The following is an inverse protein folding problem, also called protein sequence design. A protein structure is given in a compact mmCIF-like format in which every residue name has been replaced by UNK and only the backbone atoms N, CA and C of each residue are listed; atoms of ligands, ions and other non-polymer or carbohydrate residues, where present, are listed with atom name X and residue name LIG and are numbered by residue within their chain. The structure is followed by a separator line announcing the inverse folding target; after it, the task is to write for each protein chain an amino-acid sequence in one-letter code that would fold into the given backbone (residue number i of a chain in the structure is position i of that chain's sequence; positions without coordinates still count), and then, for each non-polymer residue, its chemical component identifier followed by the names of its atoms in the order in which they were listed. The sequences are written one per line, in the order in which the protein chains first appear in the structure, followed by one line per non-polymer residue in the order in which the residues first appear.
data_IF_576587673440
#
_entry.id   IF_576587673440
#
_cell.length_a   1.000
_cell.length_b   1.000
_cell.length_c   1.000
_cell.angle_alpha   90.00
_cell.angle_beta   90.00
_cell.angle_gamma   90.00
#
_symmetry.space_group_name_H-M   'P 1'
#
loop_
_entity.id
_entity.type
_entity.pdbx_description
1 polymer ?
#
# COMPACT_ATOMS: atom_id res chain seq x y z
N UNK A 1 -23.14 26.09 18.83
CA UNK A 1 -22.47 25.52 17.92
C UNK A 1 -21.03 25.43 18.56
N UNK A 2 -20.74 24.21 19.44
CA UNK A 2 -19.16 24.11 19.70
C UNK A 2 -18.21 23.83 18.62
N UNK A 3 -17.23 24.32 18.43
CA UNK A 3 -16.60 24.11 16.91
C UNK A 3 -16.11 22.74 17.58
N UNK A 4 -16.28 21.35 17.04
CA UNK A 4 -15.52 20.10 17.99
C UNK A 4 -14.27 19.83 17.07
N UNK A 5 -13.47 20.55 17.31
CA UNK A 5 -11.89 20.16 16.45
C UNK A 5 -11.38 18.33 16.65
N UNK A 6 -11.21 18.09 15.95
CA UNK A 6 -10.79 16.66 15.74
C UNK A 6 -9.61 16.22 16.39
N UNK A 7 -8.94 15.70 17.16
CA UNK A 7 -8.03 15.48 18.11
C UNK A 7 -6.69 15.12 16.64
N UNK A 8 -5.52 16.50 16.78
CA UNK A 8 -4.82 16.29 15.44
C UNK A 8 -3.87 15.20 15.57
N UNK A 9 -3.80 14.58 14.79
CA UNK A 9 -2.85 13.60 14.72
C UNK A 9 -1.51 14.01 15.08
N UNK A 10 -0.68 12.84 15.88
CA UNK A 10 0.88 13.52 16.62
C UNK A 10 2.17 13.49 14.75
N UNK A 11 2.35 14.87 14.81
CA UNK A 11 3.00 15.30 13.66
C UNK A 11 3.86 14.09 13.51
N UNK A 12 4.13 13.38 12.41
CA UNK A 12 5.13 12.42 12.09
C UNK A 12 6.24 13.12 10.73
N UNK A 13 7.47 13.09 11.46
CA UNK A 13 8.42 13.33 10.81
C UNK A 13 9.36 15.10 11.66
N UNK A 14 10.32 14.99 11.29
CA UNK A 14 11.51 15.79 12.00
C UNK A 14 10.49 17.38 11.97
N UNK A 15 10.65 18.17 12.80
CA UNK A 15 9.99 19.68 12.95
C UNK A 15 10.51 20.19 11.95
N UNK A 16 11.81 20.71 11.30
CA UNK A 16 12.25 21.33 10.73
C UNK A 16 12.35 20.42 9.44
N UNK A 17 11.54 19.32 8.60
CA UNK A 17 11.65 18.79 7.85
C UNK A 17 12.67 18.24 7.49
N UNK A 18 13.60 18.29 5.90
CA UNK A 18 14.79 16.83 6.03
C UNK A 18 15.51 17.76 6.64
N UNK A 19 16.60 16.81 7.14
CA UNK A 19 17.71 17.43 7.44
C UNK A 19 18.71 17.87 6.79
N UNK A 20 19.44 18.90 6.94
CA UNK A 20 20.44 20.12 5.96
C UNK A 20 21.57 18.87 5.09
N UNK A 21 22.19 17.98 5.89
CA UNK A 21 22.79 17.00 5.45
C UNK A 21 22.61 15.56 6.29
N UNK A 22 23.08 14.51 5.27
CA UNK A 22 23.32 13.34 5.78
C UNK A 22 24.51 12.88 6.96
N UNK A 23 24.99 14.02 7.16
CA UNK A 23 26.47 13.35 7.67
C UNK A 23 26.24 13.51 9.07
N UNK A 24 24.91 14.00 10.33
CA UNK A 24 24.88 14.35 11.05
C UNK A 24 23.56 12.48 11.63
N UNK A 25 23.18 11.65 10.16
CA UNK A 25 22.71 10.53 10.46
C UNK A 25 23.48 9.41 11.19
N UNK A 26 22.18 8.15 11.84
CA UNK A 26 22.85 7.73 12.99
C UNK A 26 23.50 6.34 11.71
N UNK A 27 24.82 5.76 12.21
CA UNK A 27 25.72 4.49 11.62
C UNK A 27 24.22 3.63 10.77
N UNK A 28 23.59 3.14 11.81
CA UNK A 28 22.80 2.17 11.16
C UNK A 28 21.96 2.46 10.23
N UNK A 29 21.51 4.27 9.95
CA UNK A 29 20.40 4.64 8.56
C UNK A 29 21.64 4.85 7.78
N UNK A 30 22.62 5.59 7.81
CA UNK A 30 24.12 5.96 6.58
C UNK A 30 24.17 3.98 6.34
N UNK A 31 24.62 2.97 6.90
CA UNK A 31 24.52 1.67 6.35
C UNK A 31 23.93 1.42 5.45
N UNK A 32 22.04 1.20 6.27
CA UNK A 32 21.18 1.25 5.99
C UNK A 32 21.33 1.79 4.09
N UNK A 33 21.54 3.02 4.12
CA UNK A 33 21.79 3.95 3.42
C UNK A 33 22.50 3.35 1.73
N UNK A 34 23.55 2.86 2.06
CA UNK A 34 24.56 2.32 1.40
C UNK A 34 24.02 1.24 0.77
N UNK A 35 23.57 0.49 1.79
CA UNK A 35 23.16 -1.12 1.33
C UNK A 35 21.67 -0.87 0.07
N UNK A 36 21.22 0.52 -0.18
CA UNK A 36 20.59 0.52 -0.81
C UNK A 36 21.23 1.33 -1.91
N UNK A 37 22.42 1.98 -2.19
CA UNK A 37 22.91 2.49 -3.18
C UNK A 37 23.53 0.81 -4.14
N UNK A 38 24.25 -0.38 -3.24
CA UNK A 38 24.63 -1.52 -3.89
C UNK A 38 23.32 -1.99 -4.62
N UNK A 39 22.22 -1.87 -3.79
CA UNK A 39 20.81 -2.26 -4.53
C UNK A 39 20.64 -1.88 -6.20
N UNK A 40 20.82 -0.56 -5.75
CA UNK A 40 20.28 0.22 -7.00
C UNK A 40 21.80 0.32 -8.11
N UNK A 41 22.93 -0.36 -7.88
CA UNK A 41 24.01 -0.37 -8.15
C UNK A 41 23.69 -1.61 -9.00
N UNK A 42 23.68 -2.61 -8.31
CA UNK A 42 23.39 -3.87 -9.05
C UNK A 42 21.93 -3.84 -10.39
N UNK A 43 21.18 -3.42 -9.53
CA UNK A 43 19.87 -3.60 -10.13
C UNK A 43 20.11 -2.79 -11.95
N UNK A 44 20.99 -1.38 -11.78
CA UNK A 44 21.48 -1.14 -13.03
C UNK A 44 22.32 -1.72 -13.88
N UNK A 45 23.31 -2.67 -13.08
CA UNK A 45 24.06 -3.88 -14.18
C UNK A 45 23.13 -4.91 -14.69
N UNK A 46 22.03 -5.20 -13.80
CA UNK A 46 21.16 -6.16 -14.19
C UNK A 46 19.95 -5.79 -15.42
N UNK A 47 19.55 -4.53 -15.64
CA UNK A 47 19.40 -3.75 -16.45
C UNK A 47 19.98 -3.85 -17.95
N UNK A 48 21.29 -3.55 -17.78
CA UNK A 48 22.30 -3.53 -18.95
C UNK A 48 22.80 -4.97 -19.24
N UNK A 49 22.98 -5.82 -18.69
CA UNK A 49 22.64 -7.43 -18.88
C UNK A 49 21.61 -7.87 -19.51
N UNK A 50 20.14 -7.28 -19.05
CA UNK A 50 19.30 -7.62 -19.60
C UNK A 50 18.77 -7.00 -21.09
N UNK A 51 19.45 -5.82 -21.41
CA UNK A 51 19.37 -5.16 -22.75
C UNK A 51 20.21 -5.86 -23.39
N UNK A 52 21.78 -6.45 -23.34
CA UNK A 52 22.23 -7.44 -23.81
C UNK A 52 21.78 -8.34 -24.42
N UNK A 53 21.23 -9.30 -23.40
CA UNK A 53 20.54 -10.24 -23.81
C UNK A 53 19.13 -10.05 -24.72
N UNK A 54 18.88 -8.98 -24.73
CA UNK A 54 17.05 -8.86 -25.73
C UNK A 54 18.17 -8.79 -26.96
N UNK A 55 19.05 -7.65 -26.98
CA UNK A 55 19.72 -7.73 -28.06
C UNK A 55 20.71 -9.10 -29.03
N UNK A 56 20.48 -9.80 -28.12
CA UNK A 56 21.69 -11.33 -28.43
C UNK A 56 20.37 -12.34 -28.99
N UNK A 57 19.32 -12.50 -28.14
CA UNK A 57 18.22 -13.51 -28.57
C UNK A 57 17.06 -12.38 -28.14
N UNK A 58 16.49 -12.30 -28.77
CA UNK A 58 15.27 -11.62 -29.06
C UNK A 58 13.89 -12.49 -28.91
N UNK A 59 14.20 -14.03 -29.03
CA UNK A 59 13.37 -14.51 -29.45
C UNK A 59 12.43 -14.95 -27.61
N UNK A 60 13.01 -14.55 -26.32
CA UNK A 60 12.13 -14.60 -25.52
C UNK A 60 11.10 -13.81 -25.66
N UNK A 61 11.68 -12.59 -25.92
CA UNK A 61 10.72 -11.39 -26.02
C UNK A 61 9.60 -11.88 -27.07
N UNK A 62 10.01 -12.05 -28.02
CA UNK A 62 8.77 -12.29 -29.00
C UNK A 62 7.63 -13.48 -28.64
N UNK A 63 8.16 -14.44 -27.92
CA UNK A 63 7.13 -15.42 -27.32
C UNK A 63 6.10 -14.73 -26.29
N UNK A 64 7.35 -13.74 -25.50
CA UNK A 64 6.09 -13.25 -24.72
C UNK A 64 5.58 -12.45 -25.10
N UNK A 65 5.55 -11.21 -26.35
CA UNK A 65 5.04 -10.29 -27.18
C UNK A 65 3.83 -10.86 -27.34
N UNK A 66 4.08 -12.15 -28.39
CA UNK A 66 2.97 -13.06 -28.61
C UNK A 66 1.60 -13.27 -28.11
N UNK A 67 2.41 -13.65 -26.61
CA UNK A 67 1.68 -14.61 -25.76
C UNK A 67 0.69 -13.67 -25.44
N UNK A 68 1.18 -12.25 -25.05
CA UNK A 68 0.22 -11.10 -24.65
C UNK A 68 -0.47 -10.55 -25.74
N UNK A 69 -0.16 -10.86 -27.36
CA UNK A 69 -0.97 -10.34 -28.35
C UNK A 69 -1.93 -11.10 -28.54
N UNK A 70 -2.14 -12.41 -28.26
CA UNK A 70 -2.91 -13.39 -28.94
C UNK A 70 -4.31 -13.35 -28.41
N UNK A 71 -4.42 -11.89 -27.27
CA UNK A 71 -5.33 -11.77 -26.51
C UNK A 71 -6.38 -10.45 -27.15
N UNK A 72 -5.49 -10.05 -28.36
CA UNK A 72 -5.91 -8.61 -28.93
C UNK A 72 -5.37 -8.55 -30.40
N UNK A 73 -6.49 -7.67 -31.08
CA UNK A 73 -6.08 -7.51 -32.68
C UNK A 73 -5.07 -6.47 -33.00
N UNK A 74 -4.14 -6.20 -33.64
CA UNK A 74 -3.11 -5.53 -33.79
C UNK A 74 -3.83 -4.39 -35.02
N UNK A 75 -3.43 -3.41 -34.59
CA UNK A 75 -4.22 -2.15 -35.92
C UNK A 75 -3.04 -2.60 -37.01
N UNK A 76 -3.82 -2.09 -38.06
CA UNK A 76 -3.14 -2.02 -39.20
C UNK A 76 -1.72 -1.20 -39.40
N UNK A 77 -0.85 -1.51 -40.00
CA UNK A 77 0.93 -1.60 -39.63
C UNK A 77 1.36 -1.61 -38.81
N UNK A 78 1.77 -1.97 -37.66
CA UNK A 78 2.33 -2.89 -36.55
C UNK A 78 2.47 -3.88 -36.79
N UNK A 79 3.78 -4.03 -37.45
CA UNK A 79 4.32 -5.21 -37.34
C UNK A 79 5.21 -5.77 -35.92
N UNK A 80 4.84 -7.20 -35.38
CA UNK A 80 5.65 -7.98 -34.61
C UNK A 80 7.15 -7.32 -33.89
N UNK A 81 7.90 -7.05 -34.95
CA UNK A 81 9.14 -6.54 -34.51
C UNK A 81 9.09 -5.03 -33.92
N UNK A 82 8.42 -4.49 -34.43
CA UNK A 82 8.32 -3.15 -33.88
C UNK A 82 7.39 -2.92 -32.29
N UNK A 83 6.61 -3.72 -32.00
CA UNK A 83 6.06 -4.25 -30.74
C UNK A 83 7.33 -5.09 -29.72
N UNK A 84 8.18 -6.20 -30.36
CA UNK A 84 9.09 -6.69 -29.27
C UNK A 84 9.83 -6.00 -29.18
N UNK A 85 10.51 -4.65 -30.05
CA UNK A 85 11.26 -3.32 -29.79
C UNK A 85 10.87 -2.33 -28.87
N UNK A 86 9.66 -2.45 -29.51
CA UNK A 86 8.87 -0.89 -28.21
C UNK A 86 9.13 -1.81 -26.92
N UNK A 87 8.34 -3.01 -26.70
CA UNK A 87 8.22 -3.69 -25.56
C UNK A 87 9.61 -3.72 -24.75
N UNK A 88 11.11 -3.84 -25.49
CA UNK A 88 12.69 -3.84 -24.90
C UNK A 88 12.57 -2.33 -24.50
N UNK A 89 12.45 -1.51 -25.09
CA UNK A 89 13.44 -0.41 -25.13
C UNK A 89 12.15 0.29 -23.79
N UNK A 90 11.12 -0.28 -23.58
CA UNK A 90 10.15 0.25 -22.65
C UNK A 90 10.20 -0.25 -21.49
N UNK A 91 10.93 -1.47 -21.21
CA UNK A 91 10.98 -2.41 -19.78
C UNK A 91 12.64 -1.49 -19.82
N UNK A 92 13.59 -1.09 -20.57
CA UNK A 92 14.61 -0.52 -20.45
C UNK A 92 13.97 0.73 -19.51
N UNK A 93 13.89 1.57 -19.90
CA UNK A 93 13.21 2.72 -19.61
C UNK A 93 12.41 2.96 -18.17
N UNK A 94 11.71 1.29 -18.16
CA UNK A 94 11.03 1.28 -16.67
C UNK A 94 11.99 1.03 -16.10
N UNK A 95 12.98 0.18 -16.06
CA UNK A 95 14.14 0.05 -15.10
C UNK A 95 14.74 0.81 -14.86
N UNK A 96 14.92 2.02 -15.43
CA UNK A 96 16.23 2.99 -15.18
C UNK A 96 15.48 3.86 -14.31
N UNK A 97 14.03 4.12 -14.88
CA UNK A 97 13.42 4.93 -13.81
C UNK A 97 13.20 4.60 -12.79
N UNK A 98 12.87 3.24 -12.03
CA UNK A 98 12.89 2.59 -11.06
C UNK A 98 14.39 2.55 -10.75
N UNK A 99 15.30 2.88 -11.07
CA UNK A 99 16.33 2.99 -10.66
C UNK A 99 16.94 4.32 -9.93
N UNK A 100 16.51 5.56 -10.45
CA UNK A 100 16.35 6.45 -10.72
C UNK A 100 15.49 7.19 -9.51
N UNK A 101 14.60 6.62 -9.14
CA UNK A 101 13.72 6.85 -8.13
C UNK A 101 14.21 6.11 -7.31
N UNK A 102 14.76 4.83 -6.87
CA UNK A 102 15.26 4.44 -6.14
C UNK A 102 16.20 5.16 -5.21
N UNK A 103 17.35 5.69 -5.98
CA UNK A 103 18.13 6.37 -5.75
C UNK A 103 17.86 7.89 -5.40
N UNK A 104 16.82 8.49 -5.80
CA UNK A 104 16.15 9.93 -5.25
C UNK A 104 15.73 9.51 -4.23
N UNK A 105 15.20 8.53 -3.89
CA UNK A 105 14.00 8.37 -2.08
C UNK A 105 14.96 7.55 -1.56
N UNK A 106 16.38 6.72 -1.70
CA UNK A 106 17.53 6.97 -0.74
C UNK A 106 18.10 8.21 -0.04
N UNK A 107 18.30 9.21 -1.23
CA UNK A 107 19.14 10.52 -1.05
C UNK A 107 17.86 11.33 0.00
N UNK A 108 16.73 10.99 -0.21
CA UNK A 108 15.50 11.51 0.40
C UNK A 108 15.74 10.93 2.31
N UNK A 109 15.89 9.70 2.38
CA UNK A 109 15.54 8.79 3.87
C UNK A 109 17.22 9.05 4.15
N UNK A 110 18.36 9.16 3.64
CA UNK A 110 19.12 9.81 4.51
C UNK A 110 19.26 11.28 5.07
N UNK A 111 18.32 12.01 4.66
CA UNK A 111 17.84 13.01 5.30
C UNK A 111 16.93 12.97 5.88
N UNK A 112 16.23 11.77 6.68
CA UNK A 112 15.41 12.01 7.41
C UNK A 112 13.92 11.83 7.28
N UNK A 113 13.77 11.51 5.75
CA UNK A 113 12.51 11.62 4.77
C UNK A 113 11.33 10.20 5.29
N UNK A 114 10.68 10.38 6.14
CA UNK A 114 9.74 9.63 6.84
C UNK A 114 8.63 8.87 5.90
N UNK A 115 8.55 9.47 4.59
CA UNK A 115 7.19 8.77 3.89
C UNK A 115 8.32 8.00 2.12
N UNK A 116 9.61 8.45 2.55
CA UNK A 116 10.42 7.59 1.52
C UNK A 116 10.91 6.22 2.52
N UNK A 117 11.26 6.27 3.59
CA UNK A 117 10.82 4.88 4.82
C UNK A 117 9.67 4.17 4.33
N UNK A 118 8.75 4.62 4.33
CA UNK A 118 7.85 3.38 4.12
C UNK A 118 7.56 2.68 2.76
N UNK A 119 7.78 4.11 1.43
CA UNK A 119 8.23 3.45 0.16
C UNK A 119 9.48 2.19 0.02
N UNK A 120 10.90 2.37 0.96
CA UNK A 120 11.70 1.98 0.85
C UNK A 120 11.25 0.69 1.25
N UNK A 121 10.37 0.67 2.91
CA UNK A 121 9.64 -0.90 3.12
C UNK A 121 9.48 -1.78 1.84
N UNK A 122 8.21 -0.78 1.63
CA UNK A 122 7.42 -1.66 0.50
C UNK A 122 8.26 -1.86 -0.74
N UNK A 123 9.47 -1.35 -0.93
CA UNK A 123 10.44 -1.81 -2.26
C UNK A 123 11.19 -2.99 -1.75
N UNK A 124 11.59 -2.74 -0.41
CA UNK A 124 12.65 -4.37 -0.17
C UNK A 124 11.11 -5.48 -0.11
N UNK A 125 10.02 -5.60 0.78
CA UNK A 125 9.30 -6.71 0.43
C UNK A 125 9.24 -7.07 -1.03
N UNK A 126 8.88 -6.16 -1.85
CA UNK A 126 8.90 -7.00 -3.28
C UNK A 126 10.07 -7.54 -3.76
N UNK A 127 11.25 -6.53 -3.59
CA UNK A 127 12.66 -7.08 -4.07
C UNK A 127 12.73 -8.26 -3.41
N UNK A 128 12.71 -8.66 -1.71
CA UNK A 128 12.59 -9.93 -1.22
C UNK A 128 11.33 -11.46 -1.59
N UNK A 129 10.10 -10.86 -1.84
CA UNK A 129 9.57 -11.34 -2.67
C UNK A 129 9.88 -11.98 -4.32
N UNK A 130 10.33 -11.17 -5.15
CA UNK A 130 11.11 -10.83 -6.76
C UNK A 130 12.47 -12.04 -6.55
N UNK A 131 13.09 -11.86 -4.98
CA UNK A 131 14.35 -12.82 -4.72
C UNK A 131 14.17 -14.19 -4.65
N UNK A 132 12.88 -14.29 -3.28
CA UNK A 132 12.08 -15.56 -3.76
C UNK A 132 11.63 -16.42 -4.75
N UNK A 133 10.94 -15.54 -5.48
CA UNK A 133 10.35 -15.98 -7.20
C UNK A 133 11.08 -16.80 -7.36
N UNK A 134 12.21 -15.66 -8.17
CA UNK A 134 13.67 -15.92 -8.17
C UNK A 134 14.25 -17.32 -8.52
N UNK A 135 14.26 -17.55 -7.32
CA UNK A 135 15.02 -18.66 -6.69
C UNK A 135 14.62 -20.21 -6.92
N UNK A 136 13.27 -20.18 -7.50
CA UNK A 136 12.40 -21.13 -7.83
C UNK A 136 11.79 -21.19 -8.95
N UNK A 137 12.27 -19.65 -9.26
CA UNK A 137 11.97 -20.28 -11.44
C UNK A 137 12.71 -20.77 -12.06
N UNK A 138 12.41 -21.31 -12.35
CA UNK A 138 12.79 -22.33 -13.80
C UNK A 138 13.76 -21.36 -15.17
N UNK A 139 14.61 -21.62 -15.31
CA UNK A 139 15.71 -20.79 -16.25
C UNK A 139 14.87 -20.85 -17.49
N UNK A 140 14.70 -19.44 -18.15
CA UNK A 140 13.97 -20.11 -19.92
C UNK A 140 14.14 -20.79 -20.67
N UNK A 141 14.16 -21.60 -21.50
CA UNK A 141 14.62 -22.51 -22.89
C UNK A 141 15.66 -21.92 -23.47
N UNK A 142 15.17 -20.62 -23.63
CA UNK A 142 16.03 -19.66 -24.57
C UNK A 142 16.68 -18.30 -23.91
N UNK A 143 18.17 -18.58 -24.60
CA UNK A 143 19.04 -17.31 -23.95
C UNK A 143 20.16 -18.14 -23.66
N UNK A 144 21.13 -17.31 -23.59
CA UNK A 144 22.93 -17.60 -23.25
C UNK A 144 22.65 -18.03 -21.46
N UNK A 145 22.55 -19.56 -21.20
CA UNK A 145 22.74 -19.13 -19.98
C UNK A 145 23.37 -18.67 -18.64
N UNK A 146 24.69 -18.55 -19.31
CA UNK A 146 25.78 -17.57 -18.09
C UNK A 146 24.75 -16.04 -17.74
N UNK A 147 24.57 -15.79 -18.75
CA UNK A 147 23.98 -14.85 -18.56
C UNK A 147 22.08 -14.15 -18.12
N UNK A 148 21.66 -15.10 -18.10
CA UNK A 148 20.16 -15.21 -17.50
C UNK A 148 20.50 -16.13 -15.90
N UNK A 149 22.04 -16.45 -15.36
CA UNK A 149 21.94 -16.80 -14.02
C UNK A 149 22.53 -15.64 -13.83
N UNK A 150 23.32 -14.83 -14.28
CA UNK A 150 24.20 -13.35 -13.77
C UNK A 150 22.67 -12.60 -13.29
N UNK A 151 21.80 -12.23 -14.04
CA UNK A 151 20.66 -11.52 -13.85
C UNK A 151 20.11 -12.59 -12.47
N UNK A 152 19.21 -13.54 -12.44
CA UNK A 152 19.11 -14.27 -11.11
C UNK A 152 19.59 -13.84 -10.25
N UNK A 153 20.99 -14.03 -10.40
CA UNK A 153 21.92 -13.88 -8.83
C UNK A 153 21.98 -12.28 -8.43
N UNK A 154 21.77 -11.62 -9.30
CA UNK A 154 21.90 -10.29 -8.86
C UNK A 154 20.35 -9.50 -8.17
N UNK A 155 19.34 -10.13 -9.23
CA UNK A 155 18.35 -10.35 -8.23
C UNK A 155 17.81 -10.92 -6.54
N UNK A 156 18.68 -11.53 -6.86
CA UNK A 156 18.71 -12.36 -5.33
C UNK A 156 19.44 -11.89 -4.37
N UNK A 157 20.87 -11.05 -4.95
CA UNK A 157 21.30 -10.43 -4.08
C UNK A 157 21.09 -9.12 -3.60
N UNK A 158 20.25 -8.53 -4.52
CA UNK A 158 19.56 -7.51 -4.30
C UNK A 158 18.24 -7.06 -3.89
N UNK A 159 17.85 -8.50 -3.41
CA UNK A 159 16.59 -8.58 -2.47
C UNK A 159 16.64 -8.95 -0.93
N UNK A 160 18.27 -9.76 -0.94
CA UNK A 160 18.49 -9.58 0.15
C UNK A 160 19.22 -8.54 1.10
N UNK A 161 19.87 -7.56 0.16
CA UNK A 161 20.73 -6.47 0.71
C UNK A 161 19.67 -5.63 0.77
N UNK A 162 18.70 -5.20 -0.16
CA UNK A 162 17.35 -4.59 0.45
C UNK A 162 16.72 -4.71 1.84
N UNK A 163 16.42 -5.93 2.31
CA UNK A 163 15.87 -6.28 3.20
C UNK A 163 16.51 -6.32 4.50
N UNK A 164 17.97 -6.49 4.79
CA UNK A 164 18.87 -5.84 5.36
C UNK A 164 18.82 -4.61 5.69
N UNK A 165 19.15 -4.05 4.15
CA UNK A 165 19.57 -2.13 4.52
C UNK A 165 18.15 -1.45 4.65
N UNK A 166 16.87 -2.07 4.76
CA UNK A 166 15.55 -1.44 5.40
C UNK A 166 15.50 -2.02 6.65
N UNK A 167 15.85 -3.23 7.53
CA UNK A 167 15.79 -3.69 8.88
C UNK A 167 16.71 -2.87 9.55
N UNK A 168 18.16 -2.31 9.33
CA UNK A 168 18.88 -1.13 9.72
C UNK A 168 18.22 -0.13 9.37
N UNK A 169 17.49 0.66 8.73
CA UNK A 169 16.99 1.68 8.77
C UNK A 169 15.53 1.78 9.97
N UNK A 170 14.67 0.64 10.08
CA UNK A 170 13.43 0.37 10.52
C UNK A 170 13.97 0.69 12.18
N UNK A 171 15.62 0.36 12.38
CA UNK A 171 15.54 0.13 13.83
C UNK A 171 14.54 1.23 14.62
N UNK A 172 14.28 0.75 16.20
CA UNK A 172 13.84 1.34 17.27
C UNK A 172 14.91 2.30 17.20
N UNK A 173 16.20 2.05 17.57
CA UNK A 173 17.53 3.40 17.52
C UNK A 173 17.55 4.43 16.83
N UNK A 174 16.60 4.14 15.39
CA UNK A 174 16.77 5.46 14.61
C UNK A 174 15.12 5.95 14.99
N UNK A 175 14.42 6.09 15.54
CA UNK A 175 13.05 6.55 15.59
C UNK A 175 13.50 8.27 15.73
N UNK A 176 14.16 8.75 16.52
CA UNK A 176 14.70 9.83 17.23
C UNK A 176 14.90 10.71 15.63
N UNK A 177 15.97 10.03 14.95
CA UNK A 177 16.62 10.69 13.92
C UNK A 177 15.08 11.34 12.69
N UNK A 178 14.12 10.48 12.98
CA UNK A 178 12.89 10.25 11.55
C UNK A 178 12.27 11.70 12.55
N UNK A 179 11.71 11.29 13.69
CA UNK A 179 10.88 12.73 14.48
C UNK A 179 9.47 11.75 14.26
N UNK A 180 9.84 10.20 15.01
CA UNK A 180 8.85 8.92 15.45
C UNK A 180 8.12 10.03 16.36
N UNK A 181 6.96 9.78 16.96
CA UNK A 181 5.94 10.31 18.07
C UNK A 181 6.06 9.06 18.99
N UNK A 182 6.97 9.17 20.17
CA UNK A 182 6.79 8.16 20.96
C UNK A 182 6.01 7.07 21.41
N UNK A 183 5.90 6.12 22.05
CA UNK A 183 5.13 5.39 22.07
C UNK A 183 3.78 5.63 22.67
N UNK A 184 4.41 6.26 24.07
CA UNK A 184 3.27 6.81 24.51
C UNK A 184 2.71 8.08 24.25
N UNK A 185 2.88 8.90 23.28
CA UNK A 185 2.16 10.07 22.80
C UNK A 185 1.22 9.09 21.70
N UNK A 186 1.52 8.15 21.08
CA UNK A 186 0.79 7.28 20.34
C UNK A 186 -0.55 6.61 20.99
N UNK A 187 -0.35 6.29 22.15
CA UNK A 187 -1.16 5.22 23.15
C UNK A 187 -1.94 6.43 23.42
N UNK A 188 -1.81 7.79 24.13
CA UNK A 188 -2.46 8.79 24.17
C UNK A 188 -3.30 9.11 23.30
N UNK A 189 -3.06 9.30 22.21
CA UNK A 189 -3.73 10.11 21.18
C UNK A 189 -5.01 8.74 20.46
N UNK A 190 -4.82 7.32 21.00
CA UNK A 190 -5.55 6.23 20.56
C UNK A 190 -6.55 6.37 21.93
N UNK A 191 -6.19 7.02 22.72
CA UNK A 191 -7.04 6.66 24.08
C UNK A 191 -8.17 7.97 23.69
N UNK A 192 -7.54 8.72 23.37
CA UNK A 192 -8.84 10.50 23.05
C UNK A 192 -9.47 9.62 21.65
N UNK A 193 -8.89 8.77 20.79
CA UNK A 193 -9.78 8.89 19.90
C UNK A 193 -10.85 7.78 20.13
N UNK A 194 -10.75 7.19 21.04
CA UNK A 194 -11.44 5.91 21.41
C UNK A 194 -12.59 6.40 22.48
N UNK A 195 -11.93 7.70 23.17
CA UNK A 195 -12.95 8.31 24.44
C UNK A 195 -14.13 9.05 22.77
N UNK A 196 -13.45 9.35 22.08
CA UNK A 196 -14.17 10.20 20.92
C UNK A 196 -15.54 9.39 20.41
N UNK A 197 -14.97 8.54 20.07
CA UNK A 197 -15.45 7.43 18.94
C UNK A 197 -17.05 7.07 20.31
N UNK A 198 -16.34 6.97 21.45
CA UNK A 198 -17.83 6.36 22.40
C UNK A 198 -18.56 7.47 22.41
N UNK A 199 -17.85 8.81 22.35
CA UNK A 199 -19.12 9.89 22.72
C UNK A 199 -20.12 10.49 21.21
N UNK A 200 -19.24 10.67 20.22
CA UNK A 200 -20.19 10.17 19.17
C UNK A 200 -21.03 9.32 19.04
N UNK A 201 -21.06 7.83 19.41
CA UNK A 201 -21.95 6.79 19.58
C UNK A 201 -22.96 6.69 20.52
N UNK A 202 -22.60 7.74 21.50
CA UNK A 202 -23.73 8.25 23.07
C UNK A 202 -24.60 9.35 21.43
N UNK A 203 -23.63 10.46 21.47
CA UNK A 203 -24.68 11.40 20.90
C UNK A 203 -25.01 10.80 19.80
N UNK A 204 -25.19 9.93 18.65
CA UNK A 204 -25.80 9.08 17.95
C UNK A 204 -26.75 8.76 18.24
N UNK A 205 -26.72 7.79 19.32
CA UNK A 205 -27.78 7.19 19.75
C UNK A 205 -28.80 7.78 20.25
N UNK A 206 -28.93 9.17 20.98
CA UNK A 206 -29.10 9.93 21.86
C UNK A 206 -29.73 11.07 20.83
N UNK A 207 -29.83 11.26 19.78
CA UNK A 207 -30.23 11.76 18.24
C UNK A 207 -30.73 11.00 17.50
N UNK A 208 -30.96 9.40 18.06
CA UNK A 208 -31.54 8.98 17.10
C UNK A 208 -32.90 8.21 17.83
N UNK A 209 -32.62 8.19 19.48
CA UNK A 209 -33.94 8.69 20.09
C UNK A 209 -34.60 9.30 20.12
N UNK A 210 -34.17 10.70 20.10
CA UNK A 210 -34.43 12.37 19.84
C UNK A 210 -35.46 12.06 18.56
N UNK A 211 -34.54 11.64 17.32
CA UNK A 211 -35.74 11.33 16.09
C UNK A 211 -36.79 10.42 16.29
N UNK A 212 -36.44 9.30 17.09
CA UNK A 212 -37.97 8.39 17.32
C UNK A 212 -38.97 9.02 18.01
N UNK A 213 -38.94 9.96 19.23
CA UNK A 213 -39.73 10.61 19.75
C UNK A 213 -40.70 11.70 19.24
N UNK A 214 -39.66 12.41 18.55
CA UNK A 214 -39.92 13.60 17.71
C UNK A 214 -40.81 12.98 16.55
N UNK A 215 -40.59 11.67 16.13
CA UNK A 215 -41.83 10.91 15.15
C UNK A 215 -43.07 10.50 15.74
N UNK A 216 -42.96 10.19 17.37
CA UNK A 216 -44.21 9.29 17.65
C UNK A 216 -44.96 10.70 18.09
N UNK A 217 -44.02 11.96 18.57
CA UNK A 217 -44.95 12.80 19.08
C UNK A 217 -45.55 14.02 17.64
N UNK A 218 -45.01 13.66 16.38
CA UNK A 218 -46.08 14.15 15.12
C UNK A 218 -46.96 13.48 14.96
N UNK A 219 -46.63 12.38 15.22
CA UNK A 219 -47.99 11.28 14.41
C UNK A 219 -48.97 10.62 16.03
N UNK A 220 -49.48 11.35 16.76
CA UNK A 220 -50.53 10.54 18.35
C UNK A 220 -51.95 9.78 17.50
N UNK A 221 -51.80 9.60 16.44
CA UNK A 221 -53.29 9.40 15.82
C UNK A 221 -53.45 8.25 15.21
N UNK A 222 -52.54 6.99 14.93
CA UNK A 222 -52.53 6.08 14.61
C UNK A 222 -52.55 4.89 14.90
N UNK A 223 -52.74 4.75 16.76
CA UNK A 223 -52.51 3.34 17.59
C UNK A 223 -53.76 3.44 18.60
N UNK A 224 -54.60 4.61 18.24
CA UNK A 224 -56.17 4.43 18.94
C UNK A 224 -56.88 3.70 18.32
N UNK A 225 -56.57 2.54 17.51
CA UNK A 225 -57.81 2.01 16.26
C UNK A 225 -57.44 0.89 16.98
N UNK A 226 -56.55 -0.10 17.24
CA UNK A 226 -56.61 -1.71 17.41
C UNK A 226 -56.51 -2.13 18.93
N UNK A 227 -57.35 -1.93 19.95
CA UNK A 227 -57.47 -2.16 21.22
C UNK A 227 -59.22 -2.37 21.30
N UNK A 228 -60.07 -1.55 20.75
CA UNK A 228 -61.25 -1.18 20.93
C UNK A 228 -62.58 -2.37 20.59
N UNK A 229 -61.96 -3.02 18.95
CA UNK A 229 -62.80 -3.47 18.36
C UNK A 229 -62.88 -5.68 18.37
N UNK A 230 -61.84 -5.83 18.90
CA UNK A 230 -61.87 -7.17 19.41
C UNK A 230 -62.81 -8.11 20.62
N UNK A 231 -62.70 -7.18 22.07
CA UNK A 231 -63.93 -7.16 23.05
C UNK A 231 -65.63 -7.13 22.56
N UNK A 232 -65.91 -6.28 21.49
CA UNK A 232 -67.07 -6.11 21.38
C UNK A 232 -67.69 -7.53 20.35
N UNK A 233 -67.12 -8.32 19.23
CA UNK A 233 -67.65 -9.50 18.85
C UNK A 233 -67.45 -10.64 19.51
N UNK A 234 -66.71 -11.02 20.54
CA UNK A 234 -67.13 -12.26 21.21
C UNK A 234 -68.02 -11.33 22.34
N UNK A 235 -68.84 -10.95 22.38
CA UNK A 235 -69.79 -10.58 23.09
C UNK A 235 -70.88 -10.75 22.39
N UNK A 236 -71.17 -10.27 21.11
CA UNK A 236 -72.41 -10.59 20.31
C UNK A 236 -72.58 -11.93 19.41
N UNK A 237 -71.07 -12.51 19.60
CA UNK A 237 -71.53 -14.29 19.09
C UNK A 237 -72.31 -14.99 20.09
N UNK A 238 -71.96 -14.86 21.38
CA UNK A 238 -72.65 -15.26 22.47
C UNK A 238 -74.44 -15.26 22.75
N UNK A 239 -74.89 -14.05 22.25
CA UNK A 239 -76.02 -13.81 22.41
C UNK A 239 -77.02 -14.53 21.04
N UNK A 240 -76.37 -14.98 20.22
CA UNK A 240 -77.52 -15.39 18.97
C UNK A 240 -77.23 -16.90 19.11
N UNK A 241 -76.78 -17.65 19.92
CA UNK A 241 -76.68 -19.54 19.91
C UNK A 241 -77.86 -19.81 21.01
N UNK A 242 -78.63 -19.01 21.51
CA UNK A 242 -79.61 -18.97 22.55
C UNK A 242 -80.71 -19.24 22.12
N UNK A 243 -81.52 -19.10 21.08
CA UNK A 243 -83.11 -19.34 20.75
C UNK A 243 -82.93 -20.38 19.43
#
# INVERSE_FOLDING_TARGET
MTQQTSPTPPKVGRPDGLAPSSKGAPENVRDGVRAWYIVGAVQALTAVVQLVMNLQDPRALTTQVRDQMDSVSLPDGVTEETLVTGTAILNLLLMLAAVALCMFLNRRVSRGGVRSRLFLCVGSVYLALMALVQVFSTPPDTGATPLVLLVGAGTIVSGVVAAVGIWLITRPENADWFGLPDKAEIEAYAEKLARRNEQLDKERAEKKKRRRQAREDRDPGKNAGTNGQENGQKNAEKKNRGR
#
